data_IF_070778382391
#
_entry.id   IF_070778382391
#
_cell.length_a   1.000
_cell.length_b   1.000
_cell.length_c   1.000
_cell.angle_alpha   90.00
_cell.angle_beta   90.00
_cell.angle_gamma   90.00
#
_symmetry.space_group_name_H-M   'P 1'
#
loop_
_entity.id
_entity.type
_entity.pdbx_description
1 polymer ?
#
# COMPACT_ATOMS: atom_id res chain seq x y z
N UNK A 1 19.91 5.84 14.00
CA UNK A 1 19.60 4.96 15.14
C UNK A 1 19.38 4.77 16.14
N UNK A 2 20.27 5.79 17.03
CA UNK A 2 20.16 6.07 18.58
C UNK A 2 18.75 6.14 18.74
N UNK A 3 18.50 7.11 17.99
CA UNK A 3 16.92 8.02 18.18
C UNK A 3 15.62 6.85 18.05
N UNK A 4 15.69 6.56 17.18
CA UNK A 4 15.07 5.22 17.25
C UNK A 4 14.62 4.35 17.92
N UNK A 5 16.05 3.92 18.50
CA UNK A 5 16.08 2.75 20.04
C UNK A 5 15.52 3.62 21.12
N UNK A 6 15.80 5.08 21.46
CA UNK A 6 15.31 5.66 22.45
C UNK A 6 13.33 6.02 22.17
N UNK A 7 13.37 6.13 20.95
CA UNK A 7 11.64 6.34 20.65
C UNK A 7 10.74 4.58 20.79
N UNK A 8 11.87 3.77 20.60
CA UNK A 8 11.16 2.48 20.51
C UNK A 8 11.11 1.99 22.24
N UNK A 9 11.95 1.96 23.09
CA UNK A 9 11.95 2.16 24.14
C UNK A 9 11.19 3.07 25.31
N UNK A 10 11.10 4.57 25.03
CA UNK A 10 9.76 5.01 25.10
C UNK A 10 8.45 3.78 24.74
N UNK A 11 8.01 4.30 23.39
CA UNK A 11 6.57 3.31 23.28
C UNK A 11 6.62 2.04 24.17
N UNK A 12 7.38 1.57 24.23
CA UNK A 12 7.35 -0.19 24.94
C UNK A 12 6.61 0.37 26.36
N UNK A 13 8.41 1.20 27.17
CA UNK A 13 7.60 1.67 28.48
C UNK A 13 6.12 2.19 28.82
N UNK A 14 5.48 2.74 27.92
CA UNK A 14 4.53 3.46 28.07
C UNK A 14 3.20 2.04 28.08
N UNK A 15 3.11 1.49 26.95
CA UNK A 15 2.48 0.36 26.97
C UNK A 15 2.59 -0.65 27.92
N UNK A 16 4.16 -0.68 28.70
CA UNK A 16 3.89 -1.98 29.86
C UNK A 16 3.52 -1.32 31.19
N UNK A 17 3.18 0.34 31.30
CA UNK A 17 2.18 1.11 31.96
C UNK A 17 1.15 0.65 31.59
N UNK A 18 0.27 1.12 30.92
CA UNK A 18 -0.86 0.58 30.65
C UNK A 18 -1.46 -0.38 30.78
N UNK A 19 -0.92 -1.46 30.23
CA UNK A 19 -1.18 -3.09 30.96
C UNK A 19 -0.62 -3.17 32.09
N UNK A 20 0.11 -2.95 32.92
CA UNK A 20 0.44 -2.78 34.05
C UNK A 20 -0.67 -2.11 35.31
N UNK A 21 -1.71 -1.13 34.61
CA UNK A 21 -2.41 -0.39 35.38
C UNK A 21 -4.13 -0.72 34.94
N UNK A 22 -4.08 -2.22 33.94
CA UNK A 22 -5.29 -3.43 34.04
C UNK A 22 -4.90 -4.33 35.53
N UNK A 23 -5.75 -4.28 35.79
CA UNK A 23 -5.76 -5.19 37.66
C UNK A 23 -7.09 -5.87 37.08
N UNK A 24 -7.47 -7.14 37.47
CA UNK A 24 -8.90 -7.93 37.56
C UNK A 24 -9.12 -7.88 39.11
N UNK A 25 -10.39 -7.13 39.00
CA UNK A 25 -10.77 -7.70 40.61
C UNK A 25 -11.13 -9.10 41.08
N UNK A 26 -11.03 -9.32 42.49
CA UNK A 26 -11.25 -10.93 42.97
C UNK A 26 -12.77 -11.68 42.79
N UNK A 27 -13.73 -10.65 42.23
CA UNK A 27 -14.77 -10.35 41.68
C UNK A 27 -14.44 -11.08 40.12
N UNK A 28 -14.13 -10.49 39.40
CA UNK A 28 -14.37 -10.41 38.06
C UNK A 28 -13.43 -12.15 37.94
N UNK A 29 -12.14 -11.87 38.76
CA UNK A 29 -11.47 -13.57 38.60
C UNK A 29 -12.29 -14.65 38.79
N UNK A 30 -13.17 -14.34 39.81
CA UNK A 30 -14.20 -15.20 40.38
C UNK A 30 -15.53 -15.62 39.21
N UNK A 31 -15.63 -14.40 38.54
CA UNK A 31 -16.81 -14.85 37.47
C UNK A 31 -15.90 -15.74 36.53
N UNK A 32 -15.12 -15.26 35.80
CA UNK A 32 -14.17 -15.62 35.21
C UNK A 32 -13.50 -17.19 35.36
N UNK A 33 -13.56 -17.62 36.58
CA UNK A 33 -13.37 -18.81 36.53
C UNK A 33 -14.50 -19.89 36.60
N UNK A 34 -15.51 -19.57 37.49
CA UNK A 34 -16.95 -19.89 37.29
C UNK A 34 -17.15 -20.50 35.97
N UNK A 35 -17.29 -18.92 34.93
CA UNK A 35 -17.40 -19.28 33.56
C UNK A 35 -16.89 -19.98 32.68
N UNK A 36 -15.38 -20.57 33.05
CA UNK A 36 -14.83 -21.30 32.08
C UNK A 36 -15.08 -23.09 32.73
N UNK A 37 -15.25 -22.94 34.10
CA UNK A 37 -15.03 -24.09 34.96
C UNK A 37 -16.81 -24.93 34.92
N UNK A 38 -17.45 -24.19 35.31
CA UNK A 38 -18.53 -24.61 35.48
C UNK A 38 -19.59 -25.37 34.46
N UNK A 39 -19.61 -26.52 34.46
CA UNK A 39 -20.33 -27.70 34.08
C UNK A 39 -21.96 -27.71 34.47
N UNK A 40 -22.50 -27.69 33.42
CA UNK A 40 -24.00 -27.67 33.42
C UNK A 40 -24.53 -28.60 32.47
N UNK A 41 -25.31 -29.65 33.09
CA UNK A 41 -26.24 -30.61 32.12
C UNK A 41 -27.63 -30.20 31.94
N UNK A 42 -27.71 -30.12 30.34
CA UNK A 42 -28.97 -29.04 29.60
C UNK A 42 -29.59 -30.41 29.11
N UNK A 43 -31.60 -30.61 28.82
CA UNK A 43 -31.73 -31.11 28.30
C UNK A 43 -32.58 -30.23 26.87
N UNK A 44 -32.72 -30.43 25.47
CA UNK A 44 -32.92 -29.60 24.58
C UNK A 44 -33.30 -30.26 23.56
N UNK A 45 -34.76 -29.91 23.09
CA UNK A 45 -35.15 -30.24 21.71
C UNK A 45 -35.01 -29.22 20.36
N UNK A 46 -34.19 -29.93 19.64
CA UNK A 46 -34.16 -29.45 18.14
C UNK A 46 -34.97 -29.41 17.34
N UNK A 47 -35.90 -27.85 17.11
CA UNK A 47 -37.02 -27.97 15.96
C UNK A 47 -36.36 -27.45 14.67
N UNK A 48 -36.36 -27.90 13.49
CA UNK A 48 -35.46 -27.63 12.44
C UNK A 48 -36.74 -26.70 11.38
N UNK A 49 -36.35 -25.18 11.04
CA UNK A 49 -37.78 -24.52 10.49
C UNK A 49 -37.83 -24.63 9.35
N UNK A 50 -37.20 -26.06 8.43
CA UNK A 50 -37.81 -26.37 7.55
C UNK A 50 -39.37 -27.35 7.12
N UNK A 51 -39.69 -27.29 8.43
CA UNK A 51 -41.04 -28.06 8.82
C UNK A 51 -42.33 -26.95 8.65
N UNK A 52 -41.88 -25.50 7.73
CA UNK A 52 -42.65 -24.88 7.71
C UNK A 52 -42.31 -24.43 6.04
N UNK A 53 -42.96 -24.61 4.97
CA UNK A 53 -42.89 -24.11 4.46
C UNK A 53 -42.64 -22.20 4.12
N UNK A 54 -41.33 -21.83 3.36
CA UNK A 54 -41.47 -20.37 3.41
C UNK A 54 -42.46 -19.87 2.46
N UNK A 55 -43.28 -21.03 1.72
CA UNK A 55 -44.45 -19.87 0.81
C UNK A 55 -45.69 -19.74 2.11
N UNK A 56 -45.72 -20.28 3.29
CA UNK A 56 -46.75 -19.70 3.98
C UNK A 56 -46.62 -18.65 4.71
N UNK A 57 -45.71 -17.82 4.83
CA UNK A 57 -45.06 -16.77 5.15
C UNK A 57 -44.47 -15.91 4.22
N UNK A 58 -45.34 -14.57 3.93
CA UNK A 58 -44.77 -13.66 3.41
C UNK A 58 -44.34 -12.53 3.81
N UNK A 59 -42.80 -11.51 3.24
CA UNK A 59 -42.16 -10.62 3.81
C UNK A 59 -42.77 -9.56 3.35
N UNK A 60 -43.12 -8.46 3.94
CA UNK A 60 -43.44 -7.07 3.06
C UNK A 60 -42.69 -6.19 3.39
N UNK A 61 -42.14 -5.47 2.06
CA UNK A 61 -41.57 -4.33 2.47
C UNK A 61 -41.43 -3.48 3.54
N UNK A 62 -42.75 -3.02 4.07
CA UNK A 62 -43.23 -2.56 5.26
C UNK A 62 -42.00 -3.28 6.41
N UNK A 63 -42.11 -4.66 6.92
CA UNK A 63 -41.49 -5.39 7.65
C UNK A 63 -40.33 -5.11 7.29
N UNK A 64 -38.95 -5.32 6.42
CA UNK A 64 -37.60 -5.09 6.00
C UNK A 64 -37.69 -3.57 6.26
N UNK A 65 -38.33 -2.57 6.22
CA UNK A 65 -38.07 -1.19 6.77
C UNK A 65 -37.89 -1.21 7.93
N UNK A 66 -38.98 -1.36 8.59
CA UNK A 66 -39.02 -1.93 10.22
C UNK A 66 -37.81 -1.92 10.96
N UNK A 67 -37.55 -3.22 10.43
CA UNK A 67 -35.98 -4.44 10.66
C UNK A 67 -34.61 -3.75 10.82
N UNK A 68 -34.59 -3.05 9.42
CA UNK A 68 -33.97 -1.75 9.22
C UNK A 68 -33.38 -0.85 10.30
N UNK A 69 -35.01 -0.50 10.49
CA UNK A 69 -34.92 0.97 11.17
C UNK A 69 -34.65 0.23 13.08
N UNK A 70 -35.02 -0.86 13.20
CA UNK A 70 -34.70 -1.42 14.24
C UNK A 70 -33.02 -1.54 14.82
N UNK A 71 -32.40 -1.96 13.80
CA UNK A 71 -31.41 -2.24 13.66
C UNK A 71 -30.12 -1.46 13.03
N UNK A 72 -30.32 -0.52 12.96
CA UNK A 72 -30.12 0.59 12.28
C UNK A 72 -27.88 0.47 12.38
N UNK A 73 -27.92 0.46 13.35
CA UNK A 73 -26.40 0.39 13.84
C UNK A 73 -25.61 -0.71 13.00
N UNK A 74 -26.57 -1.76 12.61
CA UNK A 74 -25.73 -3.12 12.12
C UNK A 74 -25.97 -2.80 10.51
N UNK A 75 -26.92 -2.18 9.94
CA UNK A 75 -27.23 -1.80 8.43
C UNK A 75 -26.56 0.05 8.25
N UNK A 76 -26.40 0.48 8.86
CA UNK A 76 -26.29 1.92 8.58
C UNK A 76 -24.83 2.40 7.88
N UNK A 77 -25.18 2.36 6.05
CA UNK A 77 -23.95 2.70 5.42
C UNK A 77 -23.30 4.40 6.13
N UNK A 78 -22.02 4.15 6.23
CA UNK A 78 -21.34 5.43 7.04
C UNK A 78 -21.49 6.40 5.46
N UNK A 79 -20.80 7.72 6.13
CA UNK A 79 -20.67 8.53 5.42
C UNK A 79 -18.82 8.42 4.57
N UNK A 80 -19.40 8.44 3.22
CA UNK A 80 -18.35 8.11 2.35
C UNK A 80 -18.34 8.92 0.89
N UNK A 81 -17.27 9.13 0.98
CA UNK A 81 -16.94 10.25 -0.70
C UNK A 81 -15.72 9.06 -1.86
N UNK A 82 -16.24 9.39 -2.89
CA UNK A 82 -15.92 9.13 -3.99
C UNK A 82 -15.11 9.72 -5.22
N UNK A 83 -14.18 9.19 -5.27
CA UNK A 83 -13.21 10.36 -6.35
C UNK A 83 -12.86 9.59 -7.78
N UNK A 84 -12.51 9.97 -8.90
CA UNK A 84 -11.77 9.53 -9.36
C UNK A 84 -10.55 10.63 -9.89
N UNK A 85 -9.56 9.78 -10.14
CA UNK A 85 -8.17 10.02 -10.11
C UNK A 85 -7.41 9.70 -11.12
N UNK A 86 -6.14 10.45 -11.42
CA UNK A 86 -4.40 10.29 -12.22
C UNK A 86 -3.67 10.17 -11.95
N UNK A 87 -2.54 9.44 -12.16
CA UNK A 87 -1.41 9.61 -10.99
C UNK A 87 -0.40 9.67 -12.29
N UNK A 88 0.16 10.09 -11.71
CA UNK A 88 1.60 10.65 -12.62
C UNK A 88 3.16 10.91 -11.82
N UNK A 89 3.40 9.89 -12.45
CA UNK A 89 5.16 9.24 -11.53
C UNK A 89 6.20 10.39 -11.68
N UNK A 90 6.79 10.91 -11.36
CA UNK A 90 7.91 11.85 -10.90
C UNK A 90 9.09 10.87 -11.35
N UNK A 91 9.11 10.15 -12.64
CA UNK A 91 10.24 9.31 -13.04
C UNK A 91 11.13 9.63 -14.43
N UNK A 92 12.46 9.54 -14.15
CA UNK A 92 13.22 9.90 -15.36
C UNK A 92 12.90 9.34 -16.54
N UNK A 93 13.29 10.43 -17.52
CA UNK A 93 13.05 9.99 -18.65
C UNK A 93 13.87 9.69 -19.84
N UNK A 94 13.85 8.84 -20.64
CA UNK A 94 14.51 8.49 -21.61
C UNK A 94 16.26 8.97 -21.92
N UNK A 95 15.80 10.66 -21.96
CA UNK A 95 17.08 11.32 -21.92
C UNK A 95 18.03 11.24 -20.86
N UNK A 96 17.20 11.07 -19.62
CA UNK A 96 17.94 11.15 -18.29
C UNK A 96 18.75 10.17 -18.09
N UNK A 97 18.11 8.93 -18.43
CA UNK A 97 18.63 7.54 -18.70
C UNK A 97 19.97 7.29 -19.92
N UNK A 98 19.57 7.92 -20.53
CA UNK A 98 20.68 8.10 -21.77
C UNK A 98 21.81 9.10 -21.10
N UNK A 99 21.41 10.10 -20.79
CA UNK A 99 22.61 11.04 -20.15
C UNK A 99 23.33 9.91 -18.78
N UNK A 100 22.65 9.29 -18.16
CA UNK A 100 23.23 8.30 -17.10
C UNK A 100 24.46 7.51 -18.11
N UNK A 101 23.91 7.05 -18.64
CA UNK A 101 24.76 5.99 -19.77
C UNK A 101 26.18 6.85 -20.03
N UNK A 102 26.00 7.51 -20.97
CA UNK A 102 27.18 8.29 -21.60
C UNK A 102 27.79 9.00 -20.47
N UNK A 103 27.54 9.40 -18.95
CA UNK A 103 28.20 9.82 -18.38
C UNK A 103 28.98 8.54 -17.82
N UNK A 104 28.69 7.38 -17.61
CA UNK A 104 29.12 6.27 -17.23
C UNK A 104 30.05 5.65 -17.80
N UNK A 105 30.10 5.49 -19.45
CA UNK A 105 30.74 5.50 -20.56
C UNK A 105 32.00 6.01 -20.30
N UNK A 106 31.58 7.61 -20.11
CA UNK A 106 32.95 8.25 -19.85
C UNK A 106 33.76 8.12 -18.69
N UNK A 107 32.81 8.09 -17.72
CA UNK A 107 33.72 7.44 -16.60
C UNK A 107 33.98 6.34 -16.81
N UNK A 108 33.91 4.68 -17.34
CA UNK A 108 35.18 3.96 -17.29
C UNK A 108 36.10 4.13 -18.50
N UNK A 109 36.00 4.73 -19.41
CA UNK A 109 37.19 4.97 -20.74
C UNK A 109 37.98 6.35 -20.32
N UNK A 110 37.45 7.21 -19.80
CA UNK A 110 38.37 8.45 -19.32
C UNK A 110 37.74 9.63 -19.95
N UNK A 111 38.02 10.67 -19.64
CA UNK A 111 37.48 12.20 -20.08
C UNK A 111 38.16 13.24 -20.16
N UNK A 112 37.96 13.95 -21.08
CA UNK A 112 38.45 15.61 -20.65
C UNK A 112 37.83 16.77 -20.32
N UNK A 113 37.80 17.28 -19.39
CA UNK A 113 37.06 18.48 -18.42
C UNK A 113 37.53 19.61 -18.85
N UNK A 114 36.88 20.75 -18.60
CA UNK A 114 37.43 22.34 -18.09
C UNK A 114 37.30 22.46 -16.41
N UNK A 115 38.58 22.97 -16.11
CA UNK A 115 38.26 23.36 -14.91
C UNK A 115 38.24 24.70 -15.14
N UNK A 116 36.93 24.92 -14.38
CA UNK A 116 36.33 26.00 -14.34
C UNK A 116 37.24 27.13 -13.69
N UNK A 117 38.05 26.81 -12.72
CA UNK A 117 39.32 27.35 -11.02
C UNK A 117 40.45 27.89 -12.55
N UNK A 118 41.10 27.15 -13.03
CA UNK A 118 42.40 27.45 -13.69
C UNK A 118 42.08 27.61 -15.47
N UNK A 119 40.61 27.59 -16.09
CA UNK A 119 40.68 27.22 -17.31
C UNK A 119 41.40 26.34 -18.25
N UNK A 120 42.25 25.52 -17.56
CA UNK A 120 42.68 24.54 -17.94
C UNK A 120 42.01 22.81 -18.85
N UNK A 121 42.08 22.52 -19.36
CA UNK A 121 41.74 21.35 -19.93
C UNK A 121 42.45 19.90 -19.23
N UNK A 122 41.83 19.49 -17.87
CA UNK A 122 42.30 18.17 -17.24
C UNK A 122 41.80 17.12 -18.11
N UNK A 123 42.54 15.65 -17.81
CA UNK A 123 42.51 14.35 -18.36
C UNK A 123 41.97 13.55 -17.20
N UNK A 124 40.61 13.24 -17.11
CA UNK A 124 40.53 12.45 -15.94
C UNK A 124 40.92 10.71 -16.27
N UNK A 125 41.72 10.24 -15.88
CA UNK A 125 41.39 8.99 -16.02
C UNK A 125 40.14 7.90 -16.39
N UNK A 126 40.11 6.72 -16.68
CA UNK A 126 39.11 5.88 -16.72
C UNK A 126 38.93 4.97 -15.61
N UNK A 127 37.83 4.48 -15.09
CA UNK A 127 37.48 3.49 -14.03
C UNK A 127 38.24 1.93 -14.39
N UNK A 128 38.18 2.42 -15.64
CA UNK A 128 39.55 0.70 -16.19
C UNK A 128 40.68 0.69 -15.77
N UNK A 129 41.67 2.22 -15.97
CA UNK A 129 42.76 3.07 -15.85
C UNK A 129 43.37 3.39 -14.42
N UNK A 130 42.44 3.90 -13.63
CA UNK A 130 42.70 4.28 -12.15
C UNK A 130 43.38 3.27 -11.46
N UNK A 131 44.33 3.75 -10.76
CA UNK A 131 45.01 3.13 -9.39
C UNK A 131 44.37 2.81 -8.53
N UNK A 132 43.94 4.59 -7.46
CA UNK A 132 43.33 4.15 -6.62
C UNK A 132 41.09 4.76 -7.11
N UNK A 133 40.79 3.30 -7.02
CA UNK A 133 39.78 2.96 -7.63
C UNK A 133 38.24 3.09 -6.30
N UNK A 134 39.36 3.20 -5.16
CA UNK A 134 37.92 3.64 -4.02
C UNK A 134 38.23 4.68 -3.66
N UNK A 135 38.60 6.09 -4.11
CA UNK A 135 38.68 7.37 -4.34
C UNK A 135 38.26 7.71 -5.28
N UNK A 136 38.31 7.40 -6.62
CA UNK A 136 37.85 7.12 -7.60
C UNK A 136 36.43 6.64 -7.86
N UNK A 137 35.54 5.75 -6.67
CA UNK A 137 34.28 5.76 -6.49
C UNK A 137 33.83 6.73 -5.89
N UNK A 138 34.63 7.54 -4.82
CA UNK A 138 34.14 7.79 -3.63
C UNK A 138 33.72 9.19 -4.03
N UNK A 139 34.68 9.89 -5.55
CA UNK A 139 33.76 10.91 -6.08
C UNK A 139 32.83 10.81 -7.16
N UNK A 140 32.69 9.42 -8.09
CA UNK A 140 31.41 9.80 -9.14
C UNK A 140 30.59 9.01 -8.76
N UNK A 141 30.54 7.71 -7.64
CA UNK A 141 29.28 7.10 -7.33
C UNK A 141 28.46 7.44 -6.53
N UNK A 142 27.75 7.46 -6.72
CA UNK A 142 26.09 7.83 -6.23
C UNK A 142 26.08 6.65 -4.41
N UNK A 143 26.54 5.42 -4.70
CA UNK A 143 26.79 4.94 -3.67
C UNK A 143 27.78 4.24 -2.89
N UNK A 144 28.47 4.58 -1.62
CA UNK A 144 29.69 3.99 -1.49
C UNK A 144 29.66 2.57 -1.49
N UNK A 145 31.10 2.43 -1.43
CA UNK A 145 31.89 0.63 -1.99
C UNK A 145 32.21 -0.02 -0.80
N UNK A 146 31.51 -1.10 -0.37
CA UNK A 146 31.59 -1.65 0.75
C UNK A 146 32.67 -2.83 0.96
N UNK A 147 33.55 -3.03 -0.22
CA UNK A 147 34.49 -3.89 -0.39
C UNK A 147 34.40 -5.15 0.06
N UNK A 148 33.02 -5.82 -0.51
CA UNK A 148 32.99 -7.34 0.34
C UNK A 148 32.63 -8.40 -0.76
N UNK A 149 33.71 -9.55 -0.47
CA UNK A 149 34.12 -10.77 -1.12
C UNK A 149 32.24 -11.12 -1.61
N UNK A 150 31.96 -11.29 -2.69
CA UNK A 150 30.42 -11.92 -2.83
C UNK A 150 31.05 -13.33 -3.89
N UNK A 151 29.91 -14.31 -3.63
CA UNK A 151 29.60 -15.49 -4.39
C UNK A 151 28.99 -14.98 -5.68
N UNK A 152 29.01 -15.87 -6.76
CA UNK A 152 28.29 -15.82 -7.85
C UNK A 152 26.49 -15.51 -7.86
N UNK A 153 26.30 -16.15 -7.04
CA UNK A 153 24.56 -16.34 -6.24
C UNK A 153 24.40 -14.73 -5.56
N UNK A 154 25.02 -13.81 -5.09
CA UNK A 154 25.29 -12.55 -4.30
C UNK A 154 25.42 -11.50 -4.89
N UNK A 155 25.79 -11.83 -6.57
CA UNK A 155 25.71 -10.95 -7.06
C UNK A 155 24.75 -10.69 -8.31
N UNK A 156 24.42 -9.54 -8.36
CA UNK A 156 23.37 -8.87 -9.78
C UNK A 156 22.82 -10.27 -10.31
N UNK A 157 21.57 -10.82 -10.25
CA UNK A 157 20.80 -11.77 -10.64
C UNK A 157 21.52 -12.01 -12.88
N UNK A 158 20.92 -10.83 -13.25
CA UNK A 158 20.78 -10.73 -15.00
C UNK A 158 22.34 -10.90 -15.20
N UNK A 159 23.33 -10.28 -14.53
CA UNK A 159 24.72 -10.08 -14.93
C UNK A 159 25.62 -10.74 -14.41
N UNK A 160 25.17 -11.67 -13.31
CA UNK A 160 26.11 -12.84 -12.44
C UNK A 160 26.84 -13.55 -13.29
N UNK A 161 26.48 -13.84 -14.34
CA UNK A 161 27.97 -15.01 -14.93
C UNK A 161 28.92 -14.12 -15.89
N UNK A 162 28.45 -12.47 -16.09
CA UNK A 162 29.18 -11.74 -17.27
C UNK A 162 30.56 -10.81 -15.55
N UNK A 163 29.95 -10.97 -14.56
CA UNK A 163 30.42 -9.90 -13.94
C UNK A 163 31.38 -10.84 -13.04
N UNK A 164 30.80 -12.72 -12.76
CA UNK A 164 31.74 -13.32 -12.23
C UNK A 164 32.98 -14.29 -12.97
N UNK A 165 32.46 -13.84 -14.20
CA UNK A 165 33.82 -14.15 -15.77
C UNK A 165 34.59 -13.05 -15.81
N UNK A 166 34.63 -11.84 -15.35
CA UNK A 166 35.31 -10.89 -15.56
C UNK A 166 36.94 -10.94 -15.25
N UNK A 167 37.95 -10.66 -15.76
CA UNK A 167 39.65 -10.55 -15.53
C UNK A 167 39.96 -9.42 -14.56
N UNK A 168 41.02 -10.03 -14.13
CA UNK A 168 41.09 -8.79 -13.34
C UNK A 168 41.80 -7.16 -13.80
N UNK A 169 41.13 -6.33 -13.35
CA UNK A 169 41.27 -5.04 -13.58
C UNK A 169 39.90 -4.65 -15.01
N UNK A 170 39.38 -5.89 -15.50
CA UNK A 170 38.22 -5.77 -16.32
C UNK A 170 37.31 -5.02 -16.07
N UNK A 171 36.52 -4.22 -16.87
CA UNK A 171 35.51 -2.88 -16.47
C UNK A 171 33.72 -3.54 -17.55
N UNK A 172 32.91 -4.15 -16.86
CA UNK A 172 31.48 -4.32 -17.98
C UNK A 172 30.93 -3.21 -17.30
N UNK A 173 29.60 -2.91 -18.23
CA UNK A 173 29.08 -1.60 -18.33
C UNK A 173 28.87 -0.34 -19.01
N UNK A 174 28.19 0.16 -19.16
CA UNK A 174 27.17 0.76 -17.97
C UNK A 174 25.87 -0.76 -18.61
N UNK A 175 25.15 -0.83 -17.73
CA UNK A 175 24.43 -1.93 -16.91
C UNK A 175 23.06 -1.41 -16.56
N UNK A 176 22.08 -1.73 -16.67
CA UNK A 176 21.26 -1.61 -15.73
C UNK A 176 20.82 -2.58 -14.71
N UNK A 177 20.50 -1.82 -13.02
CA UNK A 177 20.17 -3.11 -11.94
C UNK A 177 19.30 -2.62 -11.43
N UNK A 178 18.18 -2.44 -11.45
CA UNK A 178 16.68 -1.83 -10.98
C UNK A 178 16.42 -0.72 -11.07
N UNK A 179 16.59 0.60 -10.42
CA UNK A 179 16.41 1.77 -10.38
C UNK A 179 18.15 2.62 -10.44
N UNK A 180 19.39 1.49 -10.65
CA UNK A 180 20.31 2.23 -11.15
C UNK A 180 21.11 1.78 -12.32
N UNK A 181 21.85 2.51 -12.59
CA UNK A 181 23.37 2.33 -13.61
C UNK A 181 24.36 1.90 -13.03
N UNK A 182 24.92 1.18 -13.57
CA UNK A 182 26.50 0.70 -13.17
C UNK A 182 27.40 0.76 -14.13
N UNK A 183 28.59 0.57 -13.78
CA UNK A 183 30.19 0.32 -13.93
C UNK A 183 30.52 -0.63 -13.36
N UNK A 184 31.11 -1.86 -13.62
CA UNK A 184 31.43 -2.89 -12.11
C UNK A 184 32.89 -3.20 -12.71
N UNK A 185 33.84 -2.60 -11.97
CA UNK A 185 35.49 -3.90 -12.09
C UNK A 185 35.82 -5.05 -11.63
N UNK A 186 36.48 -5.64 -12.03
CA UNK A 186 36.99 -7.01 -11.37
C UNK A 186 38.06 -6.21 -10.29
N UNK A 187 38.34 -6.59 -9.28
CA UNK A 187 39.14 -6.00 -8.52
C UNK A 187 40.10 -7.55 -7.77
N UNK A 188 39.36 -8.19 -7.50
CA UNK A 188 40.15 -9.57 -7.05
C UNK A 188 39.03 -11.22 -6.99
N UNK A 189 39.86 -12.43 -7.58
CA UNK A 189 38.84 -13.32 -7.46
C UNK A 189 39.76 -14.15 -6.15
N UNK A 190 39.05 -14.74 -5.11
CA UNK A 190 39.51 -15.48 -3.63
C UNK A 190 38.90 -16.94 -4.13
N UNK A 191 39.60 -18.11 -3.51
CA UNK A 191 38.88 -19.15 -3.01
C UNK A 191 38.61 -18.96 -1.76
N UNK A 192 37.47 -18.96 -0.86
CA UNK A 192 37.25 -18.98 -0.01
C UNK A 192 37.05 -20.89 0.72
N UNK A 193 37.53 -21.39 1.19
CA UNK A 193 37.27 -22.71 1.29
C UNK A 193 36.54 -23.62 0.08
N UNK A 194 35.47 -24.10 0.07
CA UNK A 194 34.94 -24.90 -1.53
C UNK A 194 34.23 -23.76 -2.21
N UNK A 195 34.02 -22.23 -1.76
CA UNK A 195 33.54 -21.61 -2.40
C UNK A 195 34.79 -20.77 -3.46
N UNK A 196 34.32 -19.85 -4.62
CA UNK A 196 34.76 -19.21 -5.32
C UNK A 196 34.45 -17.79 -4.72
N UNK A 197 34.86 -16.78 -4.57
CA UNK A 197 34.84 -14.94 -4.19
C UNK A 197 34.95 -14.29 -5.33
N UNK A 198 34.37 -13.35 -5.71
CA UNK A 198 35.03 -11.94 -6.64
C UNK A 198 34.59 -10.66 -5.56
N UNK A 199 35.60 -9.96 -5.57
CA UNK A 199 35.64 -8.40 -4.94
C UNK A 199 35.82 -7.73 -6.77
N UNK A 200 34.42 -6.70 -6.15
CA UNK A 200 33.74 -6.00 -7.51
C UNK A 200 33.83 -4.46 -7.31
N UNK A 201 34.36 -3.98 -7.48
CA UNK A 201 33.97 -1.76 -7.06
C UNK A 201 33.05 -1.54 -8.47
N UNK A 202 32.56 -1.12 -7.54
CA UNK A 202 30.96 -0.25 -8.79
C UNK A 202 31.05 1.18 -8.38
N UNK A 203 30.77 1.52 -9.87
CA UNK A 203 30.25 3.13 -9.80
C UNK A 203 28.54 2.55 -9.88
N UNK A 204 28.29 3.61 -8.91
CA UNK A 204 26.29 3.32 -8.96
C UNK A 204 25.79 4.87 -9.77
N UNK A 205 24.88 4.60 -10.73
CA UNK A 205 24.30 6.17 -10.48
C UNK A 205 22.85 5.56 -10.52
N UNK A 206 22.18 6.16 -9.50
CA UNK A 206 20.48 6.17 -9.31
C UNK A 206 19.56 6.91 -10.30
N UNK A 207 18.35 6.42 -11.13
CA UNK A 207 18.27 6.91 -12.13
C UNK A 207 17.27 7.63 -11.69
N UNK A 208 17.35 8.71 -11.52
CA UNK A 208 16.08 9.85 -11.02
C UNK A 208 15.92 11.11 -11.75
N UNK A 209 14.68 11.44 -12.12
CA UNK A 209 14.35 12.40 -13.04
C UNK A 209 15.49 13.59 -12.64
N UNK A 210 15.69 14.19 -13.93
CA UNK A 210 16.51 15.70 -13.63
C UNK A 210 15.29 16.74 -13.49
N UNK A 211 15.82 18.04 -13.06
CA UNK A 211 15.01 19.13 -13.18
C UNK A 211 14.18 19.37 -14.35
N UNK A 212 14.66 18.98 -15.54
CA UNK A 212 14.07 18.79 -16.76
C UNK A 212 12.65 18.00 -16.58
N UNK A 213 12.71 17.33 -16.84
CA UNK A 213 11.75 15.60 -16.15
C UNK A 213 10.92 16.26 -15.29
N UNK A 214 11.07 16.34 -14.25
CA UNK A 214 10.27 16.44 -13.05
C UNK A 214 9.61 17.70 -13.58
N UNK A 215 10.15 18.77 -13.97
CA UNK A 215 9.38 20.17 -14.45
C UNK A 215 8.03 19.67 -15.59
N UNK A 216 8.50 18.33 -16.13
CA UNK A 216 7.84 17.91 -17.25
C UNK A 216 6.64 16.98 -17.04
N UNK A 217 6.62 16.13 -15.66
CA UNK A 217 5.59 15.55 -14.76
C UNK A 217 5.34 16.63 -14.54
N UNK A 218 5.59 17.22 -13.65
CA UNK A 218 4.48 18.70 -12.70
C UNK A 218 3.66 18.97 -14.17
N UNK A 219 4.25 19.76 -14.96
CA UNK A 219 3.43 20.52 -16.31
C UNK A 219 2.11 19.41 -16.61
N UNK A 220 2.48 17.61 -17.11
CA UNK A 220 1.58 16.72 -17.27
C UNK A 220 0.14 16.99 -15.98
N UNK A 221 0.91 17.10 -14.94
CA UNK A 221 -0.45 16.85 -13.77
C UNK A 221 -0.96 18.15 -14.00
N UNK A 222 -0.35 19.89 -13.92
CA UNK A 222 -0.88 21.02 -14.29
C UNK A 222 -2.20 20.86 -14.98
N UNK A 223 -1.56 20.22 -16.00
CA UNK A 223 -2.56 20.47 -17.39
C UNK A 223 -3.94 19.28 -16.72
N UNK A 224 -3.90 17.92 -16.48
CA UNK A 224 -4.63 17.37 -16.26
C UNK A 224 -5.42 17.84 -15.23
N UNK A 225 -5.12 18.94 -14.19
CA UNK A 225 -6.26 19.27 -13.19
C UNK A 225 -6.61 20.38 -13.99
N UNK A 226 -5.80 20.76 -15.06
CA UNK A 226 -6.86 22.15 -15.81
C UNK A 226 -8.01 21.59 -16.48
N UNK A 227 -7.74 20.73 -16.76
CA UNK A 227 -8.80 19.83 -17.95
C UNK A 227 -9.54 19.48 -17.27
N UNK A 228 -9.61 19.07 -16.62
CA UNK A 228 -10.87 18.70 -15.19
C UNK A 228 -11.45 19.55 -14.50
N UNK A 229 -11.23 20.63 -14.61
CA UNK A 229 -11.62 21.94 -14.23
C UNK A 229 -12.09 22.82 -15.47
N UNK A 230 -12.30 22.11 -16.57
CA UNK A 230 -12.76 22.36 -17.57
C UNK A 230 -13.49 21.55 -18.16
N UNK A 231 -14.13 20.75 -17.31
CA UNK A 231 -15.32 19.42 -17.51
C UNK A 231 -14.45 18.28 -18.86
N UNK A 232 -13.47 18.70 -19.00
CA UNK A 232 -13.24 17.14 -19.32
C UNK A 232 -12.35 16.49 -18.71
N UNK A 233 -12.08 14.81 -19.34
CA UNK A 233 -12.01 13.97 -19.20
C UNK A 233 -10.19 13.80 -18.20
N UNK A 234 -9.51 13.38 -16.98
CA UNK A 234 -8.62 13.73 -16.08
C UNK A 234 -7.40 13.39 -17.05
N UNK A 235 -7.32 12.42 -18.21
CA UNK A 235 -6.72 12.17 -19.12
C UNK A 235 -6.83 12.77 -20.60
N UNK A 236 -7.21 13.87 -20.58
CA UNK A 236 -7.70 14.41 -21.91
C UNK A 236 -6.88 14.59 -22.67
N UNK A 237 -5.56 15.13 -22.13
CA UNK A 237 -4.04 15.57 -23.24
C UNK A 237 -3.53 15.10 -22.92
N UNK A 238 -3.45 13.68 -21.81
CA UNK A 238 -2.42 12.43 -22.10
C UNK A 238 -3.55 11.36 -22.07
N UNK A 239 -3.75 10.44 -23.24
CA UNK A 239 -4.29 9.04 -23.29
C UNK A 239 -4.00 8.06 -22.96
N UNK A 240 -2.62 7.79 -22.47
CA UNK A 240 -1.54 7.31 -22.21
C UNK A 240 -2.25 7.07 -20.32
N UNK A 241 -2.22 8.01 -19.70
CA UNK A 241 -2.77 8.26 -18.01
C UNK A 241 -3.87 7.58 -18.04
N UNK A 242 -4.02 6.06 -17.25
CA UNK A 242 -5.29 5.56 -16.76
C UNK A 242 -6.22 6.14 -15.35
N UNK A 243 -7.04 6.71 -15.59
CA UNK A 243 -7.91 6.82 -15.19
C UNK A 243 -8.52 5.84 -13.91
N UNK A 244 -8.42 6.16 -12.36
CA UNK A 244 -8.60 5.29 -11.83
C UNK A 244 -10.02 5.63 -10.90
N UNK A 245 -10.77 4.90 -9.99
CA UNK A 245 -11.99 5.42 -9.38
C UNK A 245 -11.79 4.54 -7.81
N UNK A 246 -12.05 5.16 -7.07
CA UNK A 246 -12.12 5.00 -5.37
C UNK A 246 -13.72 5.05 -4.87
N UNK A 247 -14.55 3.81 -4.58
CA UNK A 247 -15.93 4.44 -4.42
C UNK A 247 -16.33 4.53 -3.16
N UNK A 248 -15.71 4.46 -1.87
CA UNK A 248 -16.16 4.40 -0.71
C UNK A 248 -14.58 5.18 0.35
N UNK A 249 -14.37 6.38 0.14
CA UNK A 249 -13.65 6.80 1.49
C UNK A 249 -14.58 7.55 2.67
N UNK A 250 -14.02 6.35 3.87
CA UNK A 250 -14.54 7.10 4.82
C UNK A 250 -13.50 8.62 6.00
N UNK A 251 -13.92 9.25 6.71
CA UNK A 251 -13.26 10.76 6.91
C UNK A 251 -12.03 9.96 7.60
N UNK A 252 -11.84 8.83 8.27
CA UNK A 252 -10.68 8.02 9.06
C UNK A 252 -9.66 7.54 8.40
N UNK A 253 -9.71 6.99 7.01
CA UNK A 253 -8.73 6.10 6.05
C UNK A 253 -7.61 7.11 6.34
N UNK A 254 -6.59 5.98 5.48
CA UNK A 254 -5.42 6.12 6.10
C UNK A 254 -4.72 6.79 4.56
N UNK A 255 -5.16 6.87 3.67
CA UNK A 255 -5.55 7.03 2.36
C UNK A 255 -5.48 6.34 0.99
N UNK A 256 -5.06 6.64 -0.05
CA UNK A 256 -5.36 5.44 -1.37
C UNK A 256 -4.40 4.32 -1.22
N UNK A 257 -5.18 3.12 -0.88
CA UNK A 257 -4.18 2.10 -0.51
C UNK A 257 -2.81 1.73 -1.72
N UNK A 258 -2.79 2.37 -2.32
CA UNK A 258 -1.87 2.16 -3.86
C UNK A 258 -0.76 3.68 -3.39
N UNK A 259 -1.12 4.04 -2.37
CA UNK A 259 -0.08 5.46 -2.60
C UNK A 259 0.09 5.90 -1.22
N UNK A 260 1.63 5.56 -0.71
CA UNK A 260 1.97 5.99 0.59
C UNK A 260 1.80 7.62 0.34
N UNK A 261 1.41 7.75 1.57
CA UNK A 261 1.12 9.59 2.07
C UNK A 261 0.11 10.02 1.47
N UNK A 262 -1.17 9.60 0.87
CA UNK A 262 -1.96 9.84 0.37
C UNK A 262 -3.38 10.67 1.36
N UNK A 263 -2.83 10.39 2.47
CA UNK A 263 -3.96 10.74 3.45
C UNK A 263 -4.45 12.10 3.38
N UNK A 264 -3.64 13.24 2.44
CA UNK A 264 -3.57 14.85 2.07
C UNK A 264 -5.17 14.76 1.47
N UNK A 265 -5.25 13.56 0.22
CA UNK A 265 -6.33 13.27 -0.64
C UNK A 265 -8.17 13.41 0.24
N UNK A 266 -7.72 12.40 1.13
CA UNK A 266 -8.67 12.14 2.40
C UNK A 266 -9.36 13.52 3.13
N UNK A 267 -8.30 14.26 3.69
CA UNK A 267 -8.48 15.67 4.43
C UNK A 267 -9.14 16.29 3.67
N UNK A 268 -8.69 16.79 2.38
CA UNK A 268 -9.34 17.59 1.32
C UNK A 268 -10.78 16.86 0.99
N UNK A 269 -11.09 15.98 0.60
CA UNK A 269 -12.39 15.25 0.27
C UNK A 269 -13.10 16.05 1.50
N UNK A 270 -13.11 15.65 2.17
CA UNK A 270 -14.28 15.78 4.41
C UNK A 270 -13.63 17.77 4.37
N UNK A 271 -12.94 18.69 3.68
CA UNK A 271 -12.77 19.97 4.02
C UNK A 271 -14.32 20.67 3.75
N UNK A 272 -14.52 21.75 4.43
CA UNK A 272 -16.42 22.25 4.58
C UNK A 272 -16.73 22.65 3.32
N UNK A 273 -15.17 23.04 2.48
CA UNK A 273 -15.30 23.79 0.85
C UNK A 273 -15.58 23.32 -0.09
N UNK A 274 -15.19 21.84 0.03
CA UNK A 274 -15.14 20.74 -1.04
C UNK A 274 -16.44 20.43 -1.42
N UNK A 275 -16.70 20.30 -2.79
CA UNK A 275 -17.80 20.05 -3.74
C UNK A 275 -17.92 18.71 -4.60
N UNK A 276 -18.68 18.00 -4.90
CA UNK A 276 -18.93 17.80 -5.51
C UNK A 276 -18.16 18.28 -7.26
N UNK A 277 -17.71 17.59 -8.02
CA UNK A 277 -17.23 17.98 -8.93
C UNK A 277 -15.88 19.20 -8.67
N UNK A 278 -15.56 19.43 -7.89
CA UNK A 278 -13.90 19.98 -7.40
C UNK A 278 -12.94 18.62 -7.88
N UNK A 279 -11.78 19.59 -8.40
CA UNK A 279 -10.62 19.13 -8.74
C UNK A 279 -9.45 19.73 -7.66
N UNK A 280 -8.40 18.39 -7.70
CA UNK A 280 -7.85 18.80 -6.86
C UNK A 280 -6.45 18.12 -7.26
N UNK A 281 -5.09 18.39 -7.47
CA UNK A 281 -4.17 18.10 -7.50
C UNK A 281 -2.82 17.97 -6.10
N UNK A 282 -2.29 16.67 -5.86
CA UNK A 282 -1.72 16.56 -4.56
C UNK A 282 -0.46 15.99 -5.41
N UNK A 283 0.99 16.37 -4.72
CA UNK A 283 2.36 15.81 -4.51
C UNK A 283 2.51 14.62 -3.48
N UNK A 284 2.50 13.64 -3.78
CA UNK A 284 3.01 12.66 -3.58
C UNK A 284 4.40 12.72 -3.19
N UNK A 285 5.11 11.50 -2.69
CA UNK A 285 6.67 11.24 -2.96
C UNK A 285 7.14 10.55 -3.99
N UNK A 286 6.74 9.84 -4.75
CA UNK A 286 7.13 9.69 -6.33
C UNK A 286 6.41 10.19 -6.95
N UNK A 287 5.48 11.46 -7.04
CA UNK A 287 4.74 11.86 -8.38
C UNK A 287 3.48 12.70 -8.02
N UNK A 288 2.62 12.86 -8.88
CA UNK A 288 1.38 13.57 -8.31
C UNK A 288 0.14 13.28 -8.80
N UNK A 289 -0.49 12.91 -7.87
CA UNK A 289 -2.54 12.99 -7.86
C UNK A 289 -2.95 13.66 -8.29
N UNK A 290 -3.86 13.70 -9.51
CA UNK A 290 -5.11 14.58 -9.80
C UNK A 290 -6.45 13.86 -9.35
N UNK A 291 -7.28 14.42 -8.48
CA UNK A 291 -8.25 13.75 -8.04
C UNK A 291 -9.66 14.91 -8.31
N UNK A 292 -10.68 13.77 -9.16
CA UNK A 292 -11.76 14.76 -9.11
C UNK A 292 -12.88 14.48 -7.80
N UNK A 293 -13.63 15.05 -7.55
CA UNK A 293 -14.66 14.43 -6.29
C UNK A 293 -15.79 14.03 -7.34
N UNK A 294 -16.39 13.33 -6.97
CA UNK A 294 -17.69 12.60 -7.70
C UNK A 294 -19.06 12.61 -7.01
N UNK A 295 -18.72 11.76 -5.68
CA UNK A 295 -19.82 12.17 -5.14
C UNK A 295 -19.38 12.32 -3.66
N UNK A 296 -20.60 12.60 -2.79
CA UNK A 296 -20.67 12.43 -1.36
C UNK A 296 -22.09 11.80 -0.50
N UNK A 297 -21.47 10.86 -0.57
CA UNK A 297 -22.32 9.79 -0.48
C UNK A 297 -22.62 9.92 1.98
N UNK A 298 -23.91 10.25 2.07
CA UNK A 298 -24.20 10.66 3.52
C UNK A 298 -24.91 9.31 4.23
N UNK A 299 -24.57 9.24 4.91
CA UNK A 299 -24.98 8.21 6.71
C UNK A 299 -26.33 7.84 5.87
N UNK A 300 -26.68 6.65 5.71
CA UNK A 300 -27.99 6.51 5.42
C UNK A 300 -28.29 4.90 5.38
N UNK A 301 -29.62 4.41 5.58
CA UNK A 301 -29.95 2.98 5.75
C UNK A 301 -29.98 2.48 4.23
N UNK A 302 -29.73 1.52 4.09
CA UNK A 302 -29.55 0.54 2.58
C UNK A 302 -30.76 0.83 2.07
N UNK A 303 -31.18 0.37 0.49
CA UNK A 303 -32.58 0.47 0.36
C UNK A 303 -32.75 -1.27 0.54
N UNK A 304 -34.12 -1.00 0.58
CA UNK A 304 -35.04 -2.32 0.82
C UNK A 304 -34.44 -3.53 -0.32
N UNK A 305 -34.45 -3.18 -1.82
CA UNK A 305 -33.61 -3.98 -2.35
C UNK A 305 -32.54 -4.72 -2.85
N UNK A 306 -31.42 -3.79 -1.67
CA UNK A 306 -30.09 -3.98 -1.47
C UNK A 306 -29.94 -5.49 -0.61
N UNK A 307 -30.88 -5.38 0.46
CA UNK A 307 -31.31 -5.84 1.14
C UNK A 307 -31.89 -7.18 1.81
N UNK A 308 -32.78 -7.41 0.69
CA UNK A 308 -34.51 -8.09 0.36
C UNK A 308 -33.86 -9.57 1.03
N UNK A 309 -33.17 -10.00 0.15
CA UNK A 309 -32.42 -11.37 0.13
C UNK A 309 -32.33 -12.17 1.60
N UNK A 310 -30.87 -10.93 2.64
CA UNK A 310 -30.74 -11.37 3.54
C UNK A 310 -31.86 -11.21 4.69
N UNK A 311 -32.30 -9.56 4.34
CA UNK A 311 -33.09 -9.87 5.42
C UNK A 311 -34.43 -10.45 5.67
N UNK A 312 -34.88 -10.83 4.37
CA UNK A 312 -36.23 -11.57 4.10
C UNK A 312 -36.09 -12.85 5.09
N UNK A 313 -34.36 -13.70 4.34
CA UNK A 313 -34.07 -14.86 5.63
C UNK A 313 -34.48 -14.75 7.00
N UNK A 314 -33.81 -13.70 7.65
CA UNK A 314 -33.89 -13.34 9.04
C UNK A 314 -35.31 -13.01 9.36
N UNK A 315 -35.85 -12.67 8.85
CA UNK A 315 -37.47 -12.11 8.75
C UNK A 315 -38.44 -13.32 9.04
N UNK A 316 -38.26 -14.69 7.95
CA UNK A 316 -38.69 -15.43 7.72
C UNK A 316 -38.38 -16.33 8.92
N UNK A 317 -37.41 -16.50 9.46
CA UNK A 317 -36.64 -17.28 10.55
C UNK A 317 -37.37 -16.64 11.47
N UNK A 318 -37.32 -15.54 12.16
CA UNK A 318 -38.24 -15.35 12.98
C UNK A 318 -39.76 -15.43 13.27
N UNK A 319 -40.16 -15.42 11.70
CA UNK A 319 -41.65 -16.03 11.72
C UNK A 319 -42.06 -17.19 12.27
N UNK A 320 -41.28 -18.02 11.52
CA UNK A 320 -41.45 -19.58 11.82
C UNK A 320 -40.74 -19.65 13.22
N UNK A 321 -40.13 -18.77 13.82
CA UNK A 321 -39.89 -19.58 15.37
C UNK A 321 -41.25 -18.77 16.24
N UNK A 322 -41.32 -17.48 15.99
CA UNK A 322 -42.61 -17.00 16.90
C UNK A 322 -43.84 -18.10 16.53
N UNK A 323 -44.58 -18.32 15.24
CA UNK A 323 -45.31 -19.32 14.80
C UNK A 323 -44.90 -20.79 15.56
N UNK A 324 -44.13 -21.24 15.96
CA UNK A 324 -43.81 -22.29 17.10
C UNK A 324 -43.89 -22.05 18.16
N UNK A 325 -43.25 -21.18 18.59
CA UNK A 325 -43.52 -20.37 20.18
C UNK A 325 -45.20 -20.06 20.43
N UNK A 326 -46.09 -19.66 19.62
CA UNK A 326 -47.37 -19.37 19.81
C UNK A 326 -48.21 -20.85 19.64
N UNK A 327 -47.71 -21.61 18.98
CA UNK A 327 -48.30 -23.09 18.63
C UNK A 327 -48.27 -24.22 20.09
N UNK A 328 -47.29 -23.49 20.49
CA UNK A 328 -46.82 -24.69 22.07
C UNK A 328 -46.68 -23.79 23.12
N UNK A 329 -47.64 -22.77 22.90
CA UNK A 329 -46.47 -21.81 24.15
C UNK A 329 -47.50 -22.23 25.32
N UNK A 330 -48.43 -23.12 25.53
CA UNK A 330 -49.15 -23.94 26.66
C UNK A 330 -48.29 -25.08 26.83
N UNK A 331 -47.43 -25.73 25.98
CA UNK A 331 -46.80 -26.71 26.24
C UNK A 331 -45.15 -26.36 26.55
N UNK A 332 -45.22 -26.96 27.95
CA UNK A 332 -43.63 -26.73 28.23
C UNK A 332 -42.97 -27.77 28.77
N UNK A 333 -43.54 -29.22 28.50
CA UNK A 333 -42.44 -30.54 28.63
C UNK A 333 -41.87 -30.62 27.32
N UNK A 334 -40.63 -30.80 27.03
CA UNK A 334 -39.76 -31.24 26.27
C UNK A 334 -40.44 -32.78 25.53
N UNK A 335 -40.69 -33.64 26.35
CA UNK A 335 -41.05 -35.19 25.93
C UNK A 335 -42.64 -35.18 25.25
N UNK A 336 -43.22 -34.38 25.51
CA UNK A 336 -44.25 -33.81 24.37
C UNK A 336 -43.84 -33.03 23.53
N UNK A 337 -43.41 -31.63 23.42
CA UNK A 337 -42.95 -31.58 22.55
C UNK A 337 -42.12 -32.28 21.82
N UNK A 338 -41.96 -33.59 21.41
CA UNK A 338 -40.25 -34.18 20.85
C UNK A 338 -41.71 -34.83 20.53
N UNK A 339 -43.24 -35.30 20.00
CA UNK A 339 -43.83 -36.18 19.61
C UNK A 339 -44.95 -35.71 18.40
N UNK A 340 -44.81 -34.25 18.68
CA UNK A 340 -45.52 -32.88 17.88
C UNK A 340 -45.02 -32.62 16.41
#
# INVERSE_FOLDING_TARGET
QEQNIISLAKQKIYFDLIKSSVTYTNVESNIQYHLENDKVNIEYLRIPYDVIPDSTLQIRDSEISSFLKKNRDSYEKKESREIEYVYIPDVASSIDENNIRTNLEQLRDGFSQMNQVTNSVEEILGFKDVKDYSEYIEIYSDVSWDSIYQTKQELSGDFSDILFGLRKGEVFGPYRDGNTFKISRMIEKKRDGNLNKVLIADIVKEIIPSNESSNSNYRAASQAEFDANNDLPLNSSNKELFIDSFESFEKFDSGLPEYINSRQVIKWLYENQTREGDVKRFTLNEGYLVAKAISFNKKSLPSINEVRDEVSQILLTEKKFNFFVKKHKSNNDIESLSKD
#
